data_IF_306652983965
#
_entry.id   IF_306652983965
#
_cell.length_a   1.000
_cell.length_b   1.000
_cell.length_c   1.000
_cell.angle_alpha   90.00
_cell.angle_beta   90.00
_cell.angle_gamma   90.00
#
_symmetry.space_group_name_H-M   'P 1'
#
loop_
_entity.id
_entity.type
_entity.pdbx_description
1 polymer ?
#
# COMPACT_ATOMS: atom_id res chain seq x y z
N UNK A 1 -26.28 -17.58 -17.33
CA UNK A 1 -26.35 -15.95 -17.91
C UNK A 1 -25.76 -15.04 -17.60
N UNK A 2 -24.23 -14.26 -18.19
CA UNK A 2 -23.67 -13.54 -17.14
C UNK A 2 -23.80 -12.10 -17.59
N UNK A 3 -24.88 -11.67 -16.78
CA UNK A 3 -25.61 -10.26 -16.32
C UNK A 3 -23.91 -9.57 -15.93
N UNK A 4 -23.37 -9.35 -17.28
CA UNK A 4 -22.57 -7.95 -17.24
C UNK A 4 -23.54 -6.83 -16.59
N UNK A 5 -23.62 -6.32 -15.58
CA UNK A 5 -23.90 -4.95 -15.26
C UNK A 5 -22.69 -3.85 -15.63
N UNK A 6 -22.14 -3.72 -16.87
CA UNK A 6 -22.23 -1.89 -17.28
C UNK A 6 -22.97 -1.27 -16.10
N UNK A 7 -21.79 -1.17 -14.86
CA UNK A 7 -21.49 0.20 -14.30
C UNK A 7 -22.02 1.02 -15.04
N UNK A 8 -23.33 1.94 -15.73
CA UNK A 8 -23.47 2.91 -15.81
C UNK A 8 -22.83 4.42 -15.09
N UNK A 9 -22.02 4.74 -15.37
CA UNK A 9 -20.81 6.13 -15.04
C UNK A 9 -21.94 6.88 -14.18
N UNK A 10 -22.75 6.41 -13.58
CA UNK A 10 -24.04 7.15 -13.09
C UNK A 10 -24.51 6.03 -11.80
N UNK A 11 -24.08 6.43 -10.47
CA UNK A 11 -24.71 5.82 -9.20
C UNK A 11 -23.77 6.03 -8.04
N UNK A 12 -24.58 5.92 -7.09
CA UNK A 12 -23.85 6.18 -5.71
C UNK A 12 -22.35 5.50 -5.29
N UNK A 13 -21.44 6.27 -5.29
CA UNK A 13 -19.96 5.74 -5.13
C UNK A 13 -19.58 5.83 -3.96
N UNK A 14 -18.75 5.13 -2.92
CA UNK A 14 -18.15 5.17 -1.72
C UNK A 14 -16.74 5.07 -1.90
N UNK A 15 -15.74 5.87 -0.79
CA UNK A 15 -14.42 5.68 -1.09
C UNK A 15 -14.46 5.12 0.15
N UNK A 16 -13.70 3.91 0.70
CA UNK A 16 -13.12 3.43 2.12
C UNK A 16 -11.91 2.92 1.80
N UNK A 17 -10.99 3.37 3.19
CA UNK A 17 -9.24 3.39 3.18
C UNK A 17 -10.01 2.16 4.61
N UNK A 18 -9.25 0.54 4.10
CA UNK A 18 -8.89 -0.57 4.99
C UNK A 18 -7.32 -0.48 5.91
N UNK A 19 -7.47 0.25 6.67
CA UNK A 19 -5.95 0.49 7.39
C UNK A 19 -5.76 -0.71 8.67
N UNK A 20 -4.27 -1.28 8.57
CA UNK A 20 -4.07 -2.31 9.38
C UNK A 20 -3.59 -1.73 10.50
N UNK A 21 -3.93 -1.60 11.73
CA UNK A 21 -3.71 -0.71 12.68
C UNK A 21 -2.96 -1.98 14.06
N UNK A 22 -2.60 -2.91 13.48
CA UNK A 22 -2.27 -4.14 14.12
C UNK A 22 -0.84 -4.37 14.56
N UNK A 23 0.10 -5.37 15.53
CA UNK A 23 1.13 -5.16 15.41
C UNK A 23 2.11 -5.95 14.18
N UNK A 24 3.37 -5.71 14.50
CA UNK A 24 4.12 -6.44 13.42
C UNK A 24 3.71 -5.77 11.75
N UNK A 25 3.86 -4.56 11.44
CA UNK A 25 3.37 -3.86 10.19
C UNK A 25 4.08 -4.41 9.22
N UNK A 26 5.62 -4.77 9.78
CA UNK A 26 6.65 -4.81 8.91
C UNK A 26 7.12 -6.43 8.73
N UNK A 27 5.75 -7.35 8.74
CA UNK A 27 5.65 -8.79 8.69
C UNK A 27 5.55 -8.49 6.87
N UNK A 28 5.75 -10.05 6.23
CA UNK A 28 5.10 -10.35 5.02
C UNK A 28 3.92 -10.18 4.82
N UNK A 29 3.23 -10.11 5.88
CA UNK A 29 1.49 -10.48 5.74
C UNK A 29 1.28 -8.87 6.12
N UNK A 30 2.04 -7.98 6.74
CA UNK A 30 1.19 -6.76 7.01
C UNK A 30 1.25 -6.12 6.24
N UNK A 31 2.43 -5.86 5.71
CA UNK A 31 3.58 -4.58 5.29
C UNK A 31 2.33 -4.10 4.18
N UNK A 32 1.36 -4.76 2.98
CA UNK A 32 0.89 -4.41 2.23
C UNK A 32 -0.39 -4.42 2.61
N UNK A 33 -0.77 -4.65 3.64
CA UNK A 33 -2.66 -5.05 4.31
C UNK A 33 -3.44 -4.04 3.65
N UNK A 34 -2.56 -2.55 4.08
CA UNK A 34 -3.90 -1.67 3.82
C UNK A 34 -4.09 -1.33 2.27
N UNK A 35 -5.58 -1.19 2.51
CA UNK A 35 -6.17 -0.93 0.99
C UNK A 35 -7.41 -0.04 0.97
N UNK A 36 -7.79 0.49 -0.02
CA UNK A 36 -8.66 1.11 -0.52
C UNK A 36 -9.50 0.72 -1.65
N UNK A 37 -10.87 1.13 -1.54
CA UNK A 37 -11.73 0.34 -1.69
C UNK A 37 -13.16 1.21 -2.44
N UNK A 38 -13.73 1.25 -3.51
CA UNK A 38 -14.09 1.78 -3.98
C UNK A 38 -15.98 0.83 -4.20
N UNK A 39 -16.71 1.28 -3.08
CA UNK A 39 -17.91 0.34 -3.13
C UNK A 39 -19.54 0.92 -3.72
N UNK A 40 -20.50 0.49 -4.22
CA UNK A 40 -21.73 1.07 -3.64
C UNK A 40 -22.89 0.87 -2.72
N UNK A 41 -22.38 0.09 -1.79
CA UNK A 41 -22.71 -0.11 -0.98
C UNK A 41 -22.17 0.86 0.65
N UNK A 42 -23.20 1.67 1.19
CA UNK A 42 -22.17 2.19 2.23
C UNK A 42 -22.02 1.48 3.63
N UNK A 43 -21.17 2.01 4.40
CA UNK A 43 -21.03 1.46 5.92
C UNK A 43 -21.64 2.70 6.25
N UNK A 44 -22.00 1.83 7.86
CA UNK A 44 -22.62 2.30 9.08
C UNK A 44 -21.58 3.28 9.71
N UNK A 45 -22.11 4.08 10.65
CA UNK A 45 -21.22 4.67 11.14
C UNK A 45 -21.06 4.11 12.65
N UNK A 46 -20.18 4.34 13.58
CA UNK A 46 -20.30 4.11 14.95
C UNK A 46 -21.13 4.10 15.94
N UNK A 47 -22.29 4.61 15.62
CA UNK A 47 -23.58 4.41 16.48
C UNK A 47 -24.85 3.92 15.96
N UNK A 48 -24.39 3.43 14.34
CA UNK A 48 -25.77 2.67 14.32
C UNK A 48 -26.73 3.80 13.57
N UNK A 49 -26.69 4.91 13.31
CA UNK A 49 -27.62 5.85 13.38
C UNK A 49 -27.58 6.36 11.92
N UNK A 50 -26.78 6.45 11.27
CA UNK A 50 -26.83 6.70 9.70
C UNK A 50 -25.38 6.33 8.75
N UNK A 51 -25.32 6.45 7.70
CA UNK A 51 -24.06 5.92 6.68
C UNK A 51 -22.55 6.82 7.04
N UNK A 52 -21.85 6.43 7.60
CA UNK A 52 -20.18 7.05 7.16
C UNK A 52 -20.22 7.14 6.11
N UNK A 53 -20.13 7.97 5.53
CA UNK A 53 -19.51 9.06 4.83
C UNK A 53 -18.25 9.82 4.71
N UNK A 54 -17.59 9.99 6.14
CA UNK A 54 -16.43 10.58 6.35
C UNK A 54 -15.98 9.93 7.40
N UNK A 55 -14.58 10.03 7.81
CA UNK A 55 -13.87 9.46 8.95
C UNK A 55 -14.13 7.95 8.94
N UNK A 56 -13.86 7.45 10.55
CA UNK A 56 -13.84 6.69 11.62
C UNK A 56 -15.15 5.87 10.98
N UNK A 57 -15.27 4.54 10.69
CA UNK A 57 -16.63 4.06 10.52
C UNK A 57 -16.37 3.13 11.78
N UNK A 58 -15.03 2.19 12.05
CA UNK A 58 -14.91 1.68 12.55
C UNK A 58 -13.86 1.16 13.26
N UNK A 59 -13.21 0.57 14.13
CA UNK A 59 -11.72 -0.35 14.40
C UNK A 59 -12.22 -1.93 15.16
N UNK A 60 -12.09 -2.51 14.33
CA UNK A 60 -11.81 -3.84 14.93
C UNK A 60 -11.24 -5.62 14.45
N UNK A 61 -10.76 -5.43 15.30
CA UNK A 61 -9.76 -6.64 14.90
C UNK A 61 -8.03 -6.97 14.03
N UNK A 62 -7.81 -5.14 14.74
CA UNK A 62 -6.60 -4.91 14.66
C UNK A 62 -6.73 -4.14 12.95
N UNK A 63 -7.77 -4.15 12.48
CA UNK A 63 -8.30 -3.17 11.32
C UNK A 63 -9.29 -1.88 11.60
N UNK A 64 -8.73 -0.62 11.53
CA UNK A 64 -9.54 0.44 10.86
C UNK A 64 -10.32 0.78 9.71
N UNK A 65 -11.24 1.03 9.59
CA UNK A 65 -12.38 1.32 8.69
C UNK A 65 -12.33 2.80 8.29
N UNK A 66 -11.81 3.69 7.36
CA UNK A 66 -11.89 4.99 6.96
C UNK A 66 -13.30 5.54 5.83
N UNK A 67 -13.94 6.37 5.94
CA UNK A 67 -14.95 6.79 4.86
C UNK A 67 -13.93 8.33 3.97
N UNK A 68 -14.28 8.06 2.98
CA UNK A 68 -13.30 9.39 2.70
C UNK A 68 -14.44 9.71 1.33
N UNK A 69 -15.71 10.11 1.37
CA UNK A 69 -16.76 10.60 0.85
C UNK A 69 -17.44 9.55 0.03
N UNK A 70 -18.59 10.43 -0.38
CA UNK A 70 -19.59 9.92 -1.48
C UNK A 70 -19.89 10.38 -3.27
N UNK A 71 -19.77 9.82 -4.12
CA UNK A 71 -19.64 10.80 -5.51
C UNK A 71 -20.28 9.92 -6.42
N UNK A 72 -20.81 10.72 -7.07
CA UNK A 72 -21.81 10.04 -7.82
C UNK A 72 -21.53 9.18 -9.08
N UNK A 73 -20.07 9.33 -9.47
CA UNK A 73 -19.55 8.37 -10.86
C UNK A 73 -18.55 7.80 -10.14
N UNK A 74 -18.12 7.17 -10.82
CA UNK A 74 -16.93 5.95 -9.90
C UNK A 74 -15.70 6.89 -11.06
N UNK A 75 -15.78 7.77 -11.72
CA UNK A 75 -14.70 8.53 -12.23
C UNK A 75 -14.49 9.25 -11.11
N UNK A 76 -15.35 10.23 -10.83
CA UNK A 76 -15.06 11.28 -9.31
C UNK A 76 -14.05 10.67 -8.25
N UNK A 77 -14.74 8.97 -7.98
CA UNK A 77 -14.37 8.39 -6.34
C UNK A 77 -12.77 8.43 -6.59
N UNK A 78 -12.19 7.27 -8.37
CA UNK A 78 -11.00 7.54 -8.11
C UNK A 78 -10.25 8.79 -8.62
N UNK A 79 -11.27 10.35 -8.98
CA UNK A 79 -10.04 11.12 -8.62
C UNK A 79 -10.16 11.68 -7.65
N UNK A 80 -10.90 11.46 -5.97
CA UNK A 80 -10.85 11.55 -5.05
C UNK A 80 -9.63 11.15 -4.19
N UNK A 81 -9.62 9.59 -4.76
CA UNK A 81 -8.71 8.65 -4.43
C UNK A 81 -7.46 9.12 -4.47
N UNK A 82 -7.06 9.59 -5.59
CA UNK A 82 -5.46 10.41 -6.02
C UNK A 82 -5.64 11.86 -5.52
N UNK A 83 -6.45 12.17 -5.36
CA UNK A 83 -5.82 13.99 -4.65
C UNK A 83 -5.42 13.89 -3.14
N UNK A 84 -6.61 12.12 -2.84
CA UNK A 84 -5.73 12.22 -1.32
C UNK A 84 -4.82 10.98 -0.94
N UNK A 85 -4.90 10.12 -1.72
CA UNK A 85 -3.60 8.70 -1.22
C UNK A 85 -2.47 9.03 -2.17
N UNK A 86 -2.42 10.39 -3.37
CA UNK A 86 -1.68 10.24 -4.48
C UNK A 86 -2.07 8.94 -5.31
N UNK A 87 -0.34 8.19 -5.60
CA UNK A 87 -0.08 7.14 -6.34
C UNK A 87 -1.04 6.21 -5.35
N UNK A 88 -1.72 4.89 -6.27
CA UNK A 88 -2.33 3.98 -5.99
C UNK A 88 -2.08 2.85 -7.42
N UNK A 89 -1.88 1.41 -6.49
CA UNK A 89 -1.92 0.34 -7.31
C UNK A 89 -3.03 -0.47 -7.70
N UNK A 90 -3.65 -0.53 -8.53
CA UNK A 90 -4.80 -1.54 -8.67
C UNK A 90 -4.02 -3.59 -9.25
N UNK A 91 -2.75 -3.13 -9.28
CA UNK A 91 -2.30 -4.49 -9.33
C UNK A 91 -0.93 -4.91 -8.58
N UNK A 92 -0.67 -6.20 -8.37
CA UNK A 92 0.35 -6.75 -7.70
C UNK A 92 1.89 -6.47 -8.32
N UNK A 93 2.82 -6.64 -7.61
CA UNK A 93 4.32 -6.81 -8.53
C UNK A 93 4.26 -7.81 -9.75
N UNK A 94 3.44 -8.87 -10.62
CA UNK A 94 3.54 -9.28 -11.02
C UNK A 94 2.31 -8.92 -12.38
N UNK A 95 1.66 -7.60 -11.97
CA UNK A 95 0.45 -7.48 -13.05
C UNK A 95 -1.07 -8.12 -12.91
N UNK A 96 -0.69 -8.74 -12.02
CA UNK A 96 -2.55 -9.45 -11.20
C UNK A 96 -3.01 -8.34 -11.05
N UNK A 97 -4.59 -8.23 -11.00
CA UNK A 97 -4.98 -7.30 -10.35
C UNK A 97 -5.86 -7.28 -9.21
N UNK A 98 -6.01 -6.73 -8.33
CA UNK A 98 -6.83 -7.01 -7.25
C UNK A 98 -7.58 -7.26 -7.37
N UNK A 99 -8.83 -8.00 -7.24
CA UNK A 99 -10.46 -8.45 -7.86
C UNK A 99 -11.23 -8.52 -6.21
N UNK A 100 -12.21 -7.44 -6.56
CA UNK A 100 -13.23 -7.34 -5.72
C UNK A 100 -14.03 -8.86 -5.13
N UNK A 101 -14.55 -8.96 -3.89
CA UNK A 101 -14.84 -9.98 -3.59
C UNK A 101 -16.15 -10.40 -3.95
N UNK A 102 -16.63 -8.88 -3.48
CA UNK A 102 -18.13 -9.36 -3.62
C UNK A 102 -18.87 -8.07 -4.82
N UNK A 103 -19.97 -8.34 -5.58
CA UNK A 103 -20.82 -7.42 -6.27
C UNK A 103 -20.79 -6.23 -6.29
N UNK A 104 -20.91 -5.49 -5.30
CA UNK A 104 -20.63 -4.06 -4.18
C UNK A 104 -19.71 -3.44 -4.42
N UNK A 105 -18.14 -4.01 -4.68
CA UNK A 105 -17.25 -3.75 -4.53
C UNK A 105 -16.58 -3.47 -6.16
N UNK A 106 -16.42 -2.10 -6.46
CA UNK A 106 -16.08 -1.68 -7.72
C UNK A 106 -14.58 -1.81 -8.12
N UNK A 107 -13.93 -1.23 -7.10
CA UNK A 107 -12.39 -1.78 -7.19
C UNK A 107 -11.82 -1.80 -5.44
N UNK A 108 -10.42 -2.54 -5.77
CA UNK A 108 -9.94 -2.55 -4.79
C UNK A 108 -8.26 -1.86 -5.63
N UNK A 109 -7.88 -1.28 -4.31
CA UNK A 109 -6.61 -0.25 -4.42
C UNK A 109 -5.57 -0.73 -3.68
N UNK A 110 -4.26 -0.77 -3.90
CA UNK A 110 -3.58 -0.27 -2.51
C UNK A 110 -2.75 0.91 -2.50
N UNK A 111 -2.13 1.69 -1.34
CA UNK A 111 -1.60 2.76 -1.43
C UNK A 111 -0.22 2.82 -2.01
N UNK A 112 0.11 3.75 -2.36
CA UNK A 112 1.65 3.77 -2.92
C UNK A 112 1.64 3.11 -4.51
N UNK A 113 3.34 3.54 -4.82
CA UNK A 113 3.28 3.41 -6.25
C UNK A 113 4.30 2.05 -6.46
N UNK A 114 4.31 1.28 -6.25
CA UNK A 114 5.56 0.27 -5.32
C UNK A 114 4.85 -0.66 -4.46
N UNK A 115 5.21 -2.10 -4.35
CA UNK A 115 4.63 -2.56 -3.86
C UNK A 115 5.96 -2.54 -2.70
N UNK A 116 5.77 -2.03 -1.14
CA UNK A 116 6.80 -2.39 -0.07
C UNK A 116 6.96 -4.17 0.46
N UNK A 117 8.49 -3.76 0.54
CA UNK A 117 9.15 -4.65 0.95
C UNK A 117 9.42 -4.76 2.60
N UNK A 118 9.17 -6.11 3.15
CA UNK A 118 9.29 -6.43 4.64
C UNK A 118 11.14 -6.04 4.48
N UNK A 119 11.43 -5.62 6.36
CA UNK A 119 12.41 -5.89 6.49
C UNK A 119 13.44 -7.32 6.28
N UNK A 120 12.98 -8.10 6.03
CA UNK A 120 13.46 -9.74 6.19
C UNK A 120 13.82 -9.77 4.81
N UNK A 121 13.06 -9.35 4.03
CA UNK A 121 12.87 -9.30 2.24
C UNK A 121 14.26 -8.55 1.88
N UNK A 122 14.23 -7.01 2.27
CA UNK A 122 15.00 -6.22 1.82
C UNK A 122 16.59 -6.94 2.47
N UNK A 123 16.94 -7.79 3.70
CA UNK A 123 18.24 -8.17 3.46
C UNK A 123 18.59 -9.24 3.40
N UNK A 124 17.88 -10.10 3.12
CA UNK A 124 17.94 -10.99 1.74
C UNK A 124 18.34 -10.61 0.22
N UNK A 125 17.43 -9.71 -0.17
CA UNK A 125 18.05 -9.36 -1.51
C UNK A 125 19.25 -8.02 -1.66
N UNK A 126 19.32 -7.75 -0.45
CA UNK A 126 20.61 -6.18 -0.34
C UNK A 126 22.14 -7.52 -0.48
N UNK A 127 22.12 -8.81 0.76
CA UNK A 127 22.70 -9.33 1.35
C UNK A 127 23.91 -9.64 0.24
N UNK A 128 24.08 -9.81 -0.99
CA UNK A 128 25.15 -10.03 -2.43
C UNK A 128 25.48 -8.56 -2.69
N UNK A 129 24.81 -7.54 -2.77
CA UNK A 129 25.31 -5.99 -2.97
C UNK A 129 25.59 -5.33 -2.12
N UNK A 130 25.14 -5.50 -0.71
CA UNK A 130 26.58 -4.95 0.04
C UNK A 130 27.54 -5.59 0.17
N UNK A 131 27.84 -6.98 0.15
CA UNK A 131 29.32 -7.11 0.42
C UNK A 131 30.02 -6.89 -1.00
N UNK A 132 29.92 -6.67 -2.64
CA UNK A 132 30.51 -6.51 -3.03
C UNK A 132 30.48 -4.65 -3.11
N UNK A 133 29.44 -3.68 -2.44
CA UNK A 133 29.39 -2.25 -2.79
C UNK A 133 29.91 -1.61 -1.86
N UNK A 134 29.86 -2.36 -0.28
CA UNK A 134 30.54 -1.83 0.68
C UNK A 134 31.38 -2.56 1.91
N UNK A 135 32.11 -1.85 2.55
CA UNK A 135 33.05 -2.09 3.39
C UNK A 135 33.16 -1.24 4.96
N UNK A 136 33.86 -1.27 5.55
CA UNK A 136 34.29 -1.12 6.52
C UNK A 136 34.36 1.05 6.94
N UNK A 137 35.21 1.41 5.69
CA UNK A 137 35.23 2.49 5.67
C UNK A 137 34.44 3.23 4.96
N UNK A 138 33.34 2.95 4.54
CA UNK A 138 32.04 3.23 3.53
C UNK A 138 31.20 4.36 4.67
N UNK A 139 31.17 5.28 4.38
CA UNK A 139 31.01 6.59 5.00
C UNK A 139 29.03 7.11 4.22
N UNK A 140 28.62 7.41 5.29
CA UNK A 140 27.13 7.84 5.17
C UNK A 140 26.59 8.53 4.15
N UNK A 141 27.22 9.45 3.54
CA UNK A 141 27.43 9.53 2.13
C UNK A 141 27.34 8.85 0.60
N UNK A 142 28.24 7.42 0.97
CA UNK A 142 28.25 6.35 -0.08
C UNK A 142 26.64 5.83 0.64
N UNK A 143 26.37 5.55 1.97
CA UNK A 143 25.28 4.90 2.34
C UNK A 143 24.12 5.11 1.24
N UNK A 144 23.89 6.19 1.05
CA UNK A 144 22.88 7.55 0.94
C UNK A 144 22.88 7.21 -0.73
N UNK A 145 23.69 7.17 -1.06
CA UNK A 145 24.38 7.13 -2.54
C UNK A 145 23.87 5.45 -3.09
N UNK A 146 23.81 4.49 -2.33
CA UNK A 146 23.77 3.03 -2.31
C UNK A 146 21.98 3.07 -2.18
N UNK A 147 21.37 3.76 -0.92
CA UNK A 147 19.90 3.50 -0.43
C UNK A 147 19.53 4.20 -2.11
N UNK A 148 19.78 5.16 -2.65
CA UNK A 148 18.81 5.21 -3.81
C UNK A 148 19.16 4.55 -5.28
N UNK A 149 20.62 4.14 -5.51
CA UNK A 149 20.48 3.17 -6.59
C UNK A 149 19.84 1.46 -6.40
N UNK A 150 19.66 1.46 -4.76
CA UNK A 150 19.21 0.01 -4.90
C UNK A 150 17.51 0.28 -4.99
N UNK A 151 17.21 1.08 -4.28
CA UNK A 151 16.05 1.75 -4.70
C UNK A 151 15.23 2.05 -5.76
N UNK A 152 15.73 2.80 -6.91
CA UNK A 152 15.62 2.48 -8.25
C UNK A 152 15.83 1.35 -8.85
N UNK A 153 16.83 0.24 -8.04
CA UNK A 153 16.40 -0.73 -8.90
C UNK A 153 15.50 -2.11 -8.54
N UNK A 154 14.84 -1.81 -7.09
CA UNK A 154 13.78 -2.54 -6.84
C UNK A 154 12.81 -1.77 -7.16
N UNK A 155 12.23 -0.50 -7.48
CA UNK A 155 11.34 0.00 -8.52
C UNK A 155 11.27 -0.73 -9.97
N UNK A 156 12.66 -1.24 -10.68
CA UNK A 156 12.15 -1.81 -12.02
C UNK A 156 11.33 -2.88 -11.72
N UNK A 157 11.42 -3.59 -10.56
CA UNK A 157 10.85 -4.82 -10.08
C UNK A 157 9.32 -4.77 -9.54
N UNK A 158 9.03 -3.39 -9.73
CA UNK A 158 7.44 -3.04 -9.38
C UNK A 158 7.41 -2.94 -7.38
N UNK A 159 8.65 -2.78 -6.93
CA UNK A 159 8.94 -2.87 -5.21
C UNK A 159 9.54 -1.81 -4.88
N UNK A 160 9.10 -1.53 -3.39
CA UNK A 160 10.09 -0.37 -2.98
C UNK A 160 10.50 -0.86 -1.93
N UNK A 161 11.51 -0.39 -1.53
CA UNK A 161 12.73 -0.79 0.19
C UNK A 161 12.13 -0.31 0.92
N UNK A 162 11.80 1.16 0.90
CA UNK A 162 11.10 1.82 1.85
C UNK A 162 12.05 2.88 2.67
N UNK A 163 11.29 3.76 3.08
CA UNK A 163 11.59 4.57 4.14
C UNK A 163 12.74 4.25 5.22
N UNK A 164 12.93 3.07 5.64
CA UNK A 164 13.99 2.87 6.21
C UNK A 164 15.18 2.27 5.71
N UNK A 165 15.32 2.16 3.99
CA UNK A 165 16.80 1.47 3.49
C UNK A 165 17.77 2.25 4.29
N UNK A 166 17.96 3.41 4.69
CA UNK A 166 19.25 3.92 5.05
C UNK A 166 19.21 2.97 6.09
N UNK A 167 18.21 3.18 7.24
CA UNK A 167 19.09 2.67 8.74
C UNK A 167 19.37 0.93 8.36
N UNK A 168 18.57 0.25 7.24
CA UNK A 168 18.68 -1.00 7.57
C UNK A 168 20.32 -1.12 6.83
N UNK A 169 20.55 -0.80 5.81
CA UNK A 169 22.04 -0.13 5.26
C UNK A 169 23.23 0.02 6.10
N UNK A 170 23.26 0.70 7.00
CA UNK A 170 23.54 0.94 8.57
C UNK A 170 23.98 -0.42 8.92
N UNK A 171 23.00 -0.87 9.52
CA UNK A 171 22.66 -1.99 10.11
C UNK A 171 23.77 -3.34 9.43
N UNK A 172 23.41 -3.24 8.33
CA UNK A 172 23.93 -4.34 7.01
C UNK A 172 25.48 -4.12 7.42
N UNK A 173 25.62 -2.88 7.74
CA UNK A 173 27.30 -2.13 8.00
C UNK A 173 28.39 -3.01 9.02
N UNK A 174 27.23 -2.15 10.02
CA UNK A 174 28.01 -2.82 11.12
C UNK A 174 28.06 -4.26 11.53
N UNK A 175 27.00 -5.39 10.74
CA UNK A 175 26.73 -6.89 11.24
C UNK A 175 27.83 -7.48 10.47
N UNK A 176 28.55 -6.86 9.08
CA UNK A 176 29.04 -8.11 8.21
C UNK A 176 30.82 -7.01 8.10
N UNK A 177 30.87 -5.74 8.36
CA UNK A 177 32.46 -5.02 8.32
C UNK A 177 32.78 -4.44 10.19
N UNK A 178 31.84 -4.85 11.11
CA UNK A 178 33.04 -4.82 12.36
C UNK A 178 34.08 -5.20 12.59
#
# INVERSE_FOLDING_TARGET
MKNRFKLDDQGTFYVYEFKYIGPNKDTPQNIDADRIEITTLPHENLTGTGLCIEGCCWTRNDWALYAHGQYETVREARSAIKAKFGAVRGTDEFGDKFVPEFDFQVAILKPGRYMPMCTEKIWDRLYYLVHDDMDKETDEAKIKELAKEYEELANVFGCTLGPNLIEILEEMKDEYFS
#
